data_IF_489586623896
#
_entry.id   IF_489586623896
#
_cell.length_a   1.000
_cell.length_b   1.000
_cell.length_c   1.000
_cell.angle_alpha   90.00
_cell.angle_beta   90.00
_cell.angle_gamma   90.00
#
_symmetry.space_group_name_H-M   'P 1'
#
loop_
_entity.id
_entity.type
_entity.pdbx_description
1 polymer ?
#
# COMPACT_ATOMS: atom_id res chain seq x y z
N UNK A 1 1.65 35.01 -2.22
CA UNK A 1 2.06 34.80 -0.87
C UNK A 1 1.99 32.92 -1.25
N UNK A 2 3.06 32.02 -0.88
CA UNK A 2 3.39 31.34 -0.83
C UNK A 2 3.13 30.82 0.56
N UNK A 3 1.79 30.61 1.05
CA UNK A 3 1.74 29.90 2.54
C UNK A 3 2.27 28.28 2.47
N UNK A 4 3.42 28.30 3.01
CA UNK A 4 4.09 26.61 2.93
C UNK A 4 3.80 26.53 4.51
N UNK A 5 2.35 25.68 4.51
CA UNK A 5 1.48 24.79 5.96
C UNK A 5 2.54 23.89 5.98
N UNK A 6 2.94 23.48 7.00
CA UNK A 6 3.72 22.09 7.35
C UNK A 6 2.49 21.76 8.83
N UNK A 7 2.30 20.44 8.66
CA UNK A 7 1.24 19.74 9.27
C UNK A 7 2.14 18.93 10.50
N UNK A 8 3.23 18.34 9.63
CA UNK A 8 3.87 17.23 10.75
C UNK A 8 5.62 17.41 9.77
N UNK A 9 6.36 16.87 10.72
CA UNK A 9 7.84 16.52 9.70
C UNK A 9 7.84 15.14 10.53
N UNK A 10 9.34 14.96 10.14
CA UNK A 10 10.20 13.77 10.81
C UNK A 10 9.25 11.99 10.13
N UNK A 11 8.47 12.71 9.16
CA UNK A 11 8.13 11.25 8.84
C UNK A 11 9.27 10.29 7.79
N UNK A 12 9.18 8.96 7.99
CA UNK A 12 9.85 8.22 7.32
C UNK A 12 9.61 7.76 5.92
N UNK A 13 9.79 8.25 4.62
CA UNK A 13 8.70 7.85 3.69
C UNK A 13 7.93 7.72 3.21
N UNK A 14 7.00 9.43 3.97
CA UNK A 14 5.99 8.92 3.40
C UNK A 14 5.08 8.98 2.15
N UNK A 15 4.28 8.13 2.13
CA UNK A 15 3.55 7.92 0.29
C UNK A 15 2.34 7.99 0.25
N UNK A 16 0.90 7.34 1.34
CA UNK A 16 -0.64 7.41 1.47
C UNK A 16 -0.38 8.62 2.59
N UNK A 17 -1.98 8.84 2.63
CA UNK A 17 -2.56 9.65 3.26
C UNK A 17 -4.23 9.68 3.60
N UNK A 18 -4.92 9.47 4.65
CA UNK A 18 -6.53 9.78 5.07
C UNK A 18 -6.61 10.41 5.81
N UNK A 19 -7.93 10.72 5.81
CA UNK A 19 -8.55 11.41 6.74
C UNK A 19 -9.24 9.99 7.73
N UNK A 20 -9.05 10.34 8.85
CA UNK A 20 -9.67 9.53 10.29
C UNK A 20 -10.12 10.20 11.16
N UNK A 21 -11.87 11.05 11.13
CA UNK A 21 -12.09 11.63 11.91
C UNK A 21 -11.70 13.07 11.93
N UNK A 22 -11.21 13.24 13.03
CA UNK A 22 -10.45 14.75 13.61
C UNK A 22 -9.29 14.54 13.29
N UNK A 23 -8.56 13.34 12.95
CA UNK A 23 -7.17 13.24 12.58
C UNK A 23 -6.83 12.71 10.95
N UNK A 24 -5.88 12.61 11.13
CA UNK A 24 -5.16 12.07 9.53
C UNK A 24 -4.25 10.41 9.89
N UNK A 25 -4.33 9.94 9.01
CA UNK A 25 -3.29 8.23 8.90
C UNK A 25 -2.57 8.49 7.69
N UNK A 26 -0.89 7.93 7.53
CA UNK A 26 -0.34 8.62 6.83
C UNK A 26 0.40 7.05 7.24
N UNK A 27 0.85 6.51 6.16
CA UNK A 27 1.31 5.62 5.52
C UNK A 27 2.60 6.11 5.17
N UNK A 28 3.68 5.55 6.15
CA UNK A 28 5.39 5.71 6.04
C UNK A 28 5.98 4.29 6.42
N UNK A 29 7.65 4.34 6.49
CA UNK A 29 8.21 3.29 7.08
C UNK A 29 8.27 3.23 8.64
N UNK A 30 8.36 2.04 9.44
CA UNK A 30 7.65 0.64 9.33
C UNK A 30 5.92 1.12 9.70
N UNK A 31 5.35 1.74 9.35
CA UNK A 31 4.45 1.86 10.34
C UNK A 31 2.80 2.84 9.33
N UNK A 32 1.39 2.62 10.02
CA UNK A 32 0.36 3.62 9.95
C UNK A 32 0.76 4.46 10.98
N UNK A 33 1.00 5.88 10.88
CA UNK A 33 1.31 7.16 11.91
C UNK A 33 -0.40 7.80 11.87
N UNK A 34 -1.19 7.77 12.81
CA UNK A 34 -2.17 8.46 13.12
C UNK A 34 -1.56 10.01 13.60
N UNK A 35 -2.21 11.46 13.36
CA UNK A 35 -1.36 12.52 13.13
C UNK A 35 -2.71 13.34 13.74
N UNK A 36 -2.71 14.36 14.76
CA UNK A 36 -4.07 15.34 14.98
C UNK A 36 -3.29 16.07 15.27
N UNK A 37 -4.15 16.94 15.18
CA UNK A 37 -4.45 18.74 15.81
C UNK A 37 -5.38 18.99 16.41
N UNK A 38 -4.81 18.99 18.01
CA UNK A 38 -5.52 19.15 19.11
C UNK A 38 -5.65 20.63 19.33
N UNK A 39 -5.02 21.72 19.09
CA UNK A 39 -5.16 23.16 19.58
C UNK A 39 -5.35 23.89 18.22
N UNK A 40 -5.67 23.11 16.89
CA UNK A 40 -6.27 23.93 16.06
C UNK A 40 -5.33 24.97 15.09
N UNK A 41 -4.38 24.79 15.05
CA UNK A 41 -2.68 25.84 14.66
C UNK A 41 -3.00 25.10 13.25
N UNK A 42 -3.50 24.27 12.72
CA UNK A 42 -2.56 23.51 11.53
C UNK A 42 -1.53 22.70 11.60
N UNK A 43 -0.79 22.28 13.19
CA UNK A 43 0.16 21.44 12.97
C UNK A 43 -0.22 20.19 13.79
N UNK A 44 0.41 19.32 13.77
CA UNK A 44 0.09 17.82 15.08
C UNK A 44 0.90 18.31 15.59
N UNK A 45 0.02 18.23 16.90
CA UNK A 45 0.75 17.98 18.50
C UNK A 45 0.72 16.58 18.85
N UNK A 46 0.06 15.97 18.46
CA UNK A 46 -0.22 14.38 18.77
C UNK A 46 -0.14 13.32 17.64
N UNK A 47 1.00 12.34 17.66
CA UNK A 47 1.49 11.35 16.97
C UNK A 47 1.31 10.33 17.33
N UNK A 48 0.83 8.92 16.97
CA UNK A 48 0.74 7.67 17.81
C UNK A 48 0.64 6.62 16.91
N UNK A 49 1.50 5.84 17.06
CA UNK A 49 1.04 4.58 16.24
C UNK A 49 -0.27 4.12 15.57
N UNK A 50 -0.67 3.73 14.39
CA UNK A 50 -2.59 3.40 14.32
C UNK A 50 -2.03 1.91 13.96
N UNK A 51 -0.86 1.72 12.91
CA UNK A 51 -0.49 0.17 12.91
C UNK A 51 1.01 -0.12 12.47
N UNK A 52 1.39 -1.48 12.80
CA UNK A 52 2.46 -1.71 12.56
C UNK A 52 3.00 -3.41 12.23
N UNK A 53 3.89 -3.85 12.16
CA UNK A 53 3.83 -5.53 12.38
C UNK A 53 4.71 -6.01 10.99
N UNK A 54 3.93 -5.31 9.96
CA UNK A 54 5.24 -5.74 8.58
C UNK A 54 6.43 -6.09 8.66
N UNK A 55 6.78 -6.27 7.89
CA UNK A 55 8.53 -6.19 7.02
C UNK A 55 9.39 -5.27 6.99
N UNK A 56 10.24 -4.95 7.35
CA UNK A 56 11.02 -3.40 6.45
C UNK A 56 12.23 -3.57 6.06
N UNK A 57 12.74 -2.74 4.97
CA UNK A 57 14.32 -2.67 5.50
C UNK A 57 14.88 -0.66 5.15
N UNK A 58 15.98 -1.35 5.25
CA UNK A 58 16.75 0.25 4.82
C UNK A 58 17.00 0.84 3.40
N UNK A 59 16.73 -0.50 2.22
CA UNK A 59 16.21 -0.10 0.84
C UNK A 59 15.33 0.98 0.42
N UNK A 60 15.93 2.26 -0.36
CA UNK A 60 14.94 3.13 -0.75
C UNK A 60 13.56 2.88 -1.35
N UNK A 61 13.46 1.49 -1.94
CA UNK A 61 12.61 0.99 -2.31
C UNK A 61 11.87 0.40 -1.72
N UNK A 62 11.81 -0.27 -0.40
CA UNK A 62 10.93 -1.22 0.45
C UNK A 62 9.98 0.46 0.91
N UNK A 63 9.16 0.37 -0.12
CA UNK A 63 7.55 1.72 0.57
C UNK A 63 6.76 0.79 1.29
N UNK A 64 6.11 1.36 2.05
CA UNK A 64 4.29 1.42 2.81
C UNK A 64 3.87 2.22 2.11
N UNK A 65 3.40 1.78 0.58
CA UNK A 65 2.45 1.94 -0.46
C UNK A 65 1.18 2.88 0.21
N UNK A 66 0.27 3.26 -0.98
CA UNK A 66 -0.99 3.55 -0.90
C UNK A 66 -1.60 2.85 -0.03
N UNK A 67 -2.63 3.99 0.72
CA UNK A 67 -3.75 3.63 2.18
C UNK A 67 -5.24 3.88 1.34
N UNK A 68 -6.18 2.98 1.81
CA UNK A 68 -7.32 3.40 1.25
C UNK A 68 -8.51 2.59 2.50
N UNK A 69 -9.52 3.29 2.23
CA UNK A 69 -10.48 2.71 3.64
C UNK A 69 -11.49 2.39 2.87
N UNK A 70 -12.03 0.76 3.50
CA UNK A 70 -13.39 0.48 3.19
C UNK A 70 -14.59 0.80 3.63
N UNK A 71 -16.01 0.82 4.06
CA UNK A 71 -17.35 1.33 4.20
C UNK A 71 -17.36 0.85 6.04
N UNK A 72 -16.12 -0.14 6.45
CA UNK A 72 -16.51 -0.67 7.46
C UNK A 72 -15.34 -0.32 7.98
N UNK A 73 -15.05 0.46 7.87
CA UNK A 73 -13.63 1.43 8.66
C UNK A 73 -12.16 0.68 8.04
N UNK A 74 -12.06 -0.34 7.84
CA UNK A 74 -10.95 -1.35 7.79
C UNK A 74 -9.84 -0.56 6.50
N UNK A 75 -8.60 -0.33 6.61
CA UNK A 75 -7.59 0.10 5.75
C UNK A 75 -6.90 -0.91 4.88
N UNK A 76 -6.58 -0.40 3.74
CA UNK A 76 -5.89 -1.21 3.18
C UNK A 76 -4.77 -0.78 2.87
N UNK A 77 -3.59 -1.06 2.59
CA UNK A 77 -2.21 -0.97 2.90
C UNK A 77 -1.40 -1.69 1.40
N UNK A 78 -0.64 -1.34 0.57
CA UNK A 78 0.24 -1.65 -0.24
C UNK A 78 1.70 -2.07 0.04
N UNK A 79 2.46 -3.21 0.11
CA UNK A 79 3.46 -3.53 0.57
C UNK A 79 4.50 -3.69 -0.65
N UNK A 80 5.62 -2.68 -1.10
CA UNK A 80 6.61 -3.05 -2.17
C UNK A 80 7.33 -4.53 -1.62
N UNK A 81 7.62 -5.40 -2.65
CA UNK A 81 8.04 -6.84 -2.44
C UNK A 81 9.79 -6.23 -2.50
N UNK A 82 10.35 -7.59 -2.06
CA UNK A 82 11.43 -7.25 -1.52
C UNK A 82 12.41 -8.15 -2.90
N UNK A 83 11.81 -8.18 -3.76
CA UNK A 83 12.60 -8.85 -5.42
C UNK A 83 13.89 -7.97 -5.56
N UNK A 84 14.69 -8.97 -6.17
CA UNK A 84 15.52 -8.38 -6.48
C UNK A 84 16.89 -7.46 -5.40
N UNK A 85 16.52 -8.07 -4.25
CA UNK A 85 16.92 -7.02 -2.92
C UNK A 85 17.58 -8.84 -2.30
N UNK A 86 19.48 -9.12 -1.79
CA UNK A 86 19.46 -9.92 -0.94
C UNK A 86 18.49 -10.58 -0.07
N UNK A 87 18.86 -11.71 0.35
CA UNK A 87 17.84 -12.61 1.02
C UNK A 87 18.04 -11.69 2.29
N UNK A 88 16.68 -11.89 3.12
CA UNK A 88 16.80 -11.01 4.44
C UNK A 88 15.99 -12.16 5.32
N UNK A 89 16.23 -11.92 6.43
CA UNK A 89 15.48 -12.60 8.07
C UNK A 89 13.50 -12.57 7.30
N UNK A 90 12.91 -13.76 7.28
CA UNK A 90 11.22 -13.63 7.58
C UNK A 90 10.58 -12.15 8.35
N UNK A 91 11.53 -11.30 9.48
CA UNK A 91 10.66 -10.62 10.16
C UNK A 91 10.66 -9.63 9.10
N UNK A 92 12.22 -9.11 8.66
CA UNK A 92 12.09 -7.93 7.63
C UNK A 92 11.51 -8.70 6.16
N UNK A 93 11.26 -9.48 5.77
CA UNK A 93 10.25 -9.80 4.71
C UNK A 93 9.25 -10.10 4.79
N UNK A 94 8.38 -10.46 6.10
CA UNK A 94 6.58 -10.35 6.45
C UNK A 94 6.04 -9.40 5.67
N UNK A 95 4.79 -10.35 4.68
CA UNK A 95 4.06 -9.34 4.62
C UNK A 95 4.75 -9.13 3.30
N UNK A 96 6.00 -8.22 2.70
CA UNK A 96 6.35 -7.58 1.37
C UNK A 96 5.97 -8.18 0.53
N UNK A 97 5.26 -7.36 -1.09
CA UNK A 97 4.82 -7.71 -1.95
C UNK A 97 3.71 -8.14 -1.43
N UNK A 98 2.63 -7.24 -0.55
CA UNK A 98 1.18 -7.62 -0.50
C UNK A 98 0.63 -6.61 -0.28
N UNK A 99 -0.48 -6.54 -0.24
CA UNK A 99 -1.67 -5.87 0.32
C UNK A 99 -2.07 -6.51 1.21
N UNK A 100 -1.98 -5.63 2.57
CA UNK A 100 -2.36 -6.04 4.09
C UNK A 100 -3.33 -5.00 4.04
N UNK A 101 -5.11 -6.02 5.20
CA UNK A 101 -6.09 -4.99 5.67
C UNK A 101 -5.57 -5.02 6.87
N UNK A 102 -6.03 -3.67 7.39
CA UNK A 102 -5.72 -3.34 8.93
C UNK A 102 -6.88 -3.35 9.88
N UNK A 103 -7.58 -3.18 10.34
CA UNK A 103 -8.79 -3.35 10.83
C UNK A 103 -8.96 -1.48 11.99
N UNK A 104 -10.07 -1.48 11.94
CA UNK A 104 -10.14 -0.29 13.20
C UNK A 104 -9.43 -0.12 14.41
N UNK A 105 -8.95 -1.23 15.14
CA UNK A 105 -8.98 -1.62 16.30
C UNK A 105 -7.06 -1.46 15.84
N UNK A 106 -6.20 -1.73 14.45
CA UNK A 106 -4.71 -1.62 14.52
C UNK A 106 -4.51 -3.05 13.92
N UNK A 107 -4.86 -3.94 14.22
CA UNK A 107 -4.97 -5.42 13.47
C UNK A 107 -4.81 -5.60 12.06
N UNK A 108 -3.10 -6.06 12.28
CA UNK A 108 -2.98 -6.25 10.43
C UNK A 108 -2.91 -7.90 10.29
N UNK A 109 -3.73 -7.62 9.17
CA UNK A 109 -3.58 -9.31 8.51
C UNK A 109 -3.54 -9.15 7.21
N UNK A 110 -2.61 -10.44 6.46
CA UNK A 110 -2.63 -10.17 5.11
C UNK A 110 -4.10 -10.05 4.21
N UNK A 111 -4.18 -9.83 2.56
CA UNK A 111 -5.10 -9.44 1.79
C UNK A 111 -4.97 -9.88 0.80
N UNK A 112 -4.06 -9.89 -0.30
CA UNK A 112 -3.88 -10.74 -1.30
C UNK A 112 -2.21 -10.26 -1.30
N UNK A 113 -1.68 -10.87 -2.22
CA UNK A 113 0.22 -11.23 -2.47
C UNK A 113 0.28 -11.77 -3.78
N UNK A 114 1.63 -11.13 -3.85
CA UNK A 114 2.83 -11.76 -5.33
C UNK A 114 2.48 -10.50 -5.74
N UNK A 115 2.82 -8.98 -5.52
CA UNK A 115 2.90 -7.90 -5.78
C UNK A 115 4.68 -7.55 -6.25
N UNK A 116 4.66 -6.81 -6.74
CA UNK A 116 6.10 -6.17 -6.85
C UNK A 116 5.95 -4.87 -6.41
N UNK A 117 5.05 -3.90 -6.55
CA UNK A 117 5.22 -2.75 -6.25
C UNK A 117 3.73 -1.85 -6.33
N UNK A 118 2.66 -2.53 -5.51
CA UNK A 118 1.53 -2.08 -5.31
C UNK A 118 1.23 -0.78 -4.76
N UNK A 119 1.53 0.03 -5.78
CA UNK A 119 1.46 1.55 -5.56
C UNK A 119 0.38 2.13 -5.40
N UNK A 120 -0.52 2.41 -6.19
CA UNK A 120 -1.62 3.08 -6.32
C UNK A 120 -2.70 2.04 -5.72
N UNK A 121 -3.61 2.30 -4.57
CA UNK A 121 -4.49 1.64 -4.34
C UNK A 121 -5.96 2.50 -4.26
N UNK A 122 -6.89 1.92 -5.23
CA UNK A 122 -8.34 2.61 -5.08
C UNK A 122 -9.07 1.40 -4.61
N UNK A 123 -10.61 2.09 -3.95
CA UNK A 123 -11.45 1.56 -3.57
C UNK A 123 -13.48 2.16 -4.29
N UNK A 124 -14.07 1.59 -4.36
CA UNK A 124 -14.83 1.99 -5.11
C UNK A 124 -16.54 1.92 -4.27
N UNK A 125 -17.41 2.48 -4.73
CA UNK A 125 -18.89 2.32 -3.79
C UNK A 125 -19.17 0.91 -3.40
N UNK A 126 -18.87 0.17 -3.56
CA UNK A 126 -19.41 -0.84 -3.35
C UNK A 126 -18.13 -1.57 -2.47
N UNK A 127 -17.29 -1.28 -2.07
CA UNK A 127 -16.28 -1.48 -0.92
C UNK A 127 -15.52 -2.74 -2.27
N UNK A 128 -15.19 -2.78 -3.44
CA UNK A 128 -13.95 -3.46 -4.23
C UNK A 128 -13.18 -2.57 -4.54
N UNK A 129 -11.91 -3.71 -4.22
CA UNK A 129 -10.90 -2.91 -4.03
C UNK A 129 -9.88 -3.02 -5.31
N UNK A 130 -8.98 -2.07 -5.78
CA UNK A 130 -7.95 -2.26 -6.85
C UNK A 130 -7.09 -1.90 -6.52
N UNK A 131 -5.48 -2.13 -7.12
CA UNK A 131 -4.22 -1.93 -6.71
C UNK A 131 -3.61 -1.60 -8.61
N UNK A 132 -2.71 -0.64 -8.62
CA UNK A 132 -1.68 -0.83 -9.73
C UNK A 132 -0.55 -1.39 -9.07
N UNK A 133 0.16 -2.30 -9.99
CA UNK A 133 0.83 -2.81 -10.10
C UNK A 133 2.13 -2.41 -10.80
N UNK A 134 2.90 -2.17 -10.61
CA UNK A 134 4.90 -2.02 -11.53
C UNK A 134 5.20 -3.38 -12.22
N UNK A 135 5.32 -3.32 -13.25
CA UNK A 135 5.37 -4.56 -14.12
C UNK A 135 6.05 -5.58 -12.83
N UNK A 136 5.78 -6.88 -13.53
CA UNK A 136 5.77 -8.06 -12.61
C UNK A 136 7.20 -8.44 -13.51
N UNK A 137 8.38 -9.54 -12.89
CA UNK A 137 9.17 -9.89 -12.76
C UNK A 137 8.71 -11.11 -14.12
N UNK A 138 7.98 -11.96 -14.14
CA UNK A 138 7.66 -12.87 -14.45
C UNK A 138 6.82 -12.23 -16.18
N UNK A 139 6.43 -11.16 -15.83
CA UNK A 139 5.52 -10.73 -17.04
C UNK A 139 5.56 -9.15 -17.84
N UNK A 140 6.10 -8.78 -18.71
CA UNK A 140 6.06 -7.33 -19.27
C UNK A 140 5.12 -6.73 -19.19
N UNK A 141 4.15 -6.29 -18.49
CA UNK A 141 2.99 -5.81 -18.40
C UNK A 141 3.36 -4.96 -16.90
N UNK A 142 2.53 -3.72 -16.82
CA UNK A 142 2.03 -3.05 -15.72
C UNK A 142 0.66 -3.35 -15.57
N UNK A 143 0.35 -4.07 -14.20
CA UNK A 143 -0.91 -4.42 -14.14
C UNK A 143 -1.69 -3.51 -13.34
N UNK A 144 -3.28 -3.61 -13.52
CA UNK A 144 -4.46 -3.15 -12.72
C UNK A 144 -5.05 -4.60 -11.57
N UNK A 145 -5.36 -4.51 -10.79
CA UNK A 145 -5.68 -5.79 -10.08
C UNK A 145 -6.98 -5.44 -9.48
N UNK A 146 -7.81 -6.35 -9.80
CA UNK A 146 -8.99 -6.44 -8.60
C UNK A 146 -8.69 -7.49 -7.50
N UNK A 147 -8.79 -6.79 -6.29
CA UNK A 147 -8.24 -7.48 -4.94
C UNK A 147 -9.24 -8.35 -4.07
N UNK A 148 -8.90 -9.61 -4.03
CA UNK A 148 -9.62 -10.29 -3.37
C UNK A 148 -9.08 -10.61 -2.21
N UNK A 149 -9.50 -11.01 -0.67
CA UNK A 149 -8.59 -12.11 0.15
C UNK A 149 -8.30 -13.29 -0.28
N UNK A 150 -6.70 -13.61 -0.04
CA UNK A 150 -6.40 -15.07 -0.66
C UNK A 150 -6.05 -14.62 -1.89
N UNK A 151 -5.90 -14.01 -2.70
CA UNK A 151 -5.82 -14.09 -4.54
C UNK A 151 -4.07 -13.75 -4.40
N UNK A 152 -3.35 -13.94 -5.20
CA UNK A 152 -1.74 -13.96 -5.73
C UNK A 152 -1.72 -13.99 -6.63
N UNK A 153 -1.02 -12.46 -7.27
CA UNK A 153 -1.20 -12.15 -8.80
C UNK A 153 0.35 -12.35 -9.01
N UNK A 154 1.19 -13.30 -8.79
CA UNK A 154 2.24 -13.86 -9.73
C UNK A 154 3.70 -13.66 -9.31
N UNK A 155 3.95 -12.68 -8.39
CA UNK A 155 5.33 -11.82 -8.68
C UNK A 155 5.85 -12.31 -7.32
N UNK A 156 6.58 -13.34 -7.03
CA UNK A 156 6.79 -14.53 -5.79
C UNK A 156 7.66 -13.33 -4.32
N UNK A 157 7.65 -13.68 -3.88
CA UNK A 157 8.03 -12.37 -2.66
C UNK A 157 9.21 -13.64 -2.62
N UNK A 158 10.34 -13.57 -2.10
CA UNK A 158 11.49 -14.19 -1.92
C UNK A 158 11.17 -15.17 -1.29
N UNK A 159 10.54 -15.79 -0.33
CA UNK A 159 9.90 -16.28 0.42
C UNK A 159 8.82 -17.73 -0.04
N UNK A 160 8.01 -16.73 -1.16
CA UNK A 160 7.43 -17.84 -1.54
C UNK A 160 7.91 -18.51 -2.90
N UNK A 161 9.17 -18.27 -3.77
CA UNK A 161 9.46 -18.83 -4.76
C UNK A 161 9.33 -19.97 -5.11
N UNK A 162 9.22 -21.19 -4.03
CA UNK A 162 9.31 -22.32 -4.03
C UNK A 162 7.50 -22.72 -3.59
N UNK A 163 6.71 -21.94 -3.86
CA UNK A 163 5.20 -22.38 -3.30
C UNK A 163 5.04 -22.57 -4.87
N UNK A 164 4.46 -23.61 -5.23
CA UNK A 164 3.94 -23.39 -6.53
C UNK A 164 1.69 -22.81 -6.34
N UNK A 165 1.96 -22.04 -6.37
CA UNK A 165 0.18 -21.09 -6.24
C UNK A 165 -0.60 -20.76 -7.29
N UNK A 166 -1.34 -20.82 -7.89
CA UNK A 166 -2.03 -20.41 -9.05
C UNK A 166 -2.27 -19.15 -8.86
N UNK A 167 -2.00 -18.37 -10.46
CA UNK A 167 -1.77 -16.73 -9.82
C UNK A 167 -3.11 -16.38 -10.40
N UNK A 168 -3.78 -15.41 -9.58
CA UNK A 168 -5.15 -14.64 -10.30
C UNK A 168 -4.66 -13.93 -11.63
N UNK A 169 -5.21 -13.80 -12.83
CA UNK A 169 -4.78 -12.82 -13.91
C UNK A 169 -5.27 -11.73 -13.29
N UNK A 170 -4.48 -10.43 -13.77
CA UNK A 170 -4.62 -9.05 -13.82
C UNK A 170 -6.26 -9.12 -13.95
N UNK A 171 -6.76 -7.63 -13.58
CA UNK A 171 -8.50 -6.87 -14.51
C UNK A 171 -7.77 -6.80 -15.83
N UNK A 172 -6.63 -5.70 -16.16
CA UNK A 172 -6.13 -5.25 -17.36
C UNK A 172 -4.56 -5.03 -17.56
N UNK A 173 -4.26 -5.77 -18.19
CA UNK A 173 -2.69 -5.20 -18.61
C UNK A 173 -2.11 -4.35 -19.57
N UNK A 174 -1.54 -3.78 -19.12
CA UNK A 174 -1.00 -2.33 -19.47
C UNK A 174 0.69 -2.37 -19.78
N UNK A 175 0.64 -2.87 -21.22
CA UNK A 175 2.24 -2.75 -21.77
C UNK A 175 3.40 -2.02 -21.75
N UNK A 176 4.50 -2.46 -21.08
CA UNK A 176 5.77 -1.89 -20.69
C UNK A 176 5.89 -0.62 -21.65
N UNK A 177 5.98 -0.97 -23.05
CA UNK A 177 6.24 0.58 -23.92
C UNK A 177 5.17 1.45 -24.26
N UNK A 178 3.70 0.88 -23.72
CA UNK A 178 3.13 2.56 -22.95
C UNK A 178 3.24 3.02 -22.19
N UNK A 179 3.26 2.45 -20.92
CA UNK A 179 3.65 2.85 -19.65
C UNK A 179 4.95 2.21 -19.10
N UNK A 180 5.83 2.77 -18.86
CA UNK A 180 6.93 2.18 -17.95
C UNK A 180 6.84 2.36 -16.60
N UNK A 181 5.95 2.70 -15.82
CA UNK A 181 6.16 2.66 -14.73
C UNK A 181 4.62 3.35 -14.15
N UNK A 182 3.60 1.98 -13.52
CA UNK A 182 1.88 2.77 -13.30
C UNK A 182 2.38 2.95 -11.35
N UNK A 183 1.60 4.12 -11.19
CA UNK A 183 1.65 4.67 -9.80
C UNK A 183 0.00 4.33 -8.97
N UNK A 184 -0.35 5.66 -9.29
CA UNK A 184 -1.68 5.82 -8.53
C UNK A 184 -2.40 5.67 -9.57
N UNK A 185 -4.05 5.40 -8.54
CA UNK A 185 -5.04 4.79 -9.25
C UNK A 185 -6.37 5.32 -9.02
N UNK A 186 -7.12 6.03 -9.34
CA UNK A 186 -8.50 6.59 -8.82
C UNK A 186 -9.61 6.02 -9.70
N UNK A 187 -11.10 5.88 -9.25
CA UNK A 187 -12.23 5.62 -9.26
C UNK A 187 -13.01 6.55 -9.56
N UNK A 188 -13.21 6.90 -10.43
CA UNK A 188 -14.11 8.54 -11.10
C UNK A 188 -15.63 7.75 -10.35
N UNK A 189 -16.42 8.58 -10.30
CA UNK A 189 -17.46 8.86 -9.59
C UNK A 189 -18.64 8.43 -10.83
N UNK A 190 -19.69 7.67 -10.50
CA UNK A 190 -20.75 7.42 -11.66
C UNK A 190 -21.42 8.22 -12.26
N UNK A 191 -21.53 9.04 -12.02
CA UNK A 191 -21.75 10.61 -12.72
C UNK A 191 -20.84 11.16 -13.32
N UNK A 192 -19.74 11.13 -13.54
CA UNK A 192 -18.61 11.70 -14.29
C UNK A 192 -18.81 11.59 -15.71
#
# INVERSE_FOLDING_TARGET
MCIRDRFEEGLSAPYGIIEDGDSIVVSQKPELTRLRDTTGDGRADQRSVYATGWGFNDNYHDWTCGIVRDSKGNMYVGLGSNYGQPKRSKEFSLWRGSVVKVSPEGKVTPFSSAFRYPTGLAIDSKDRLFASDNQGVQNTFNEINHLREGLHFGVPNYHDRELKVDHHPPAVQVPHPWVRSVNGIQILPDDY
#
